data_IF_717004962823
#
_entry.id   IF_717004962823
#
_cell.length_a   1.000
_cell.length_b   1.000
_cell.length_c   1.000
_cell.angle_alpha   90.00
_cell.angle_beta   90.00
_cell.angle_gamma   90.00
#
_symmetry.space_group_name_H-M   'P 1'
#
loop_
_entity.id
_entity.type
_entity.pdbx_description
1 polymer ?
#
# COMPACT_ATOMS: atom_id res chain seq x y z
N UNK A 1 -2.32 34.55 -36.94
CA UNK A 1 -1.31 33.29 -37.09
C UNK A 1 -1.41 32.13 -36.42
N UNK A 2 -2.14 31.15 -36.80
CA UNK A 2 -2.43 29.72 -36.20
C UNK A 2 -1.49 28.86 -36.21
N UNK A 3 -0.37 28.96 -35.00
CA UNK A 3 0.35 27.64 -34.41
C UNK A 3 -0.43 26.84 -34.47
N UNK A 4 -0.54 25.75 -35.30
CA UNK A 4 -0.54 24.22 -34.70
C UNK A 4 0.09 23.38 -34.08
N UNK A 5 0.60 23.21 -33.11
CA UNK A 5 1.41 21.80 -32.53
C UNK A 5 0.99 20.68 -32.66
N UNK A 6 2.18 20.31 -33.98
CA UNK A 6 1.91 18.74 -34.20
C UNK A 6 2.57 17.88 -32.79
N UNK A 7 0.99 16.85 -32.49
CA UNK A 7 1.39 15.92 -31.53
C UNK A 7 2.59 15.06 -31.96
N UNK A 8 3.00 14.47 -31.55
CA UNK A 8 4.32 13.33 -31.58
C UNK A 8 3.95 12.31 -31.79
N UNK A 9 4.61 11.45 -32.61
CA UNK A 9 3.84 10.24 -32.75
C UNK A 9 4.64 9.14 -31.71
N UNK A 10 3.45 8.94 -31.19
CA UNK A 10 3.82 7.42 -29.81
C UNK A 10 4.29 6.66 -30.54
N UNK A 11 5.76 5.88 -30.75
CA UNK A 11 5.88 4.76 -31.06
C UNK A 11 5.74 3.15 -29.94
N UNK A 12 4.87 2.73 -29.94
CA UNK A 12 4.33 1.39 -28.99
C UNK A 12 5.33 0.61 -28.91
N UNK A 13 6.68 0.42 -29.55
CA UNK A 13 7.35 -0.76 -29.69
C UNK A 13 8.96 -0.31 -29.09
N UNK A 14 8.75 0.48 -28.37
CA UNK A 14 10.18 1.03 -27.30
C UNK A 14 10.58 0.53 -26.42
N UNK A 15 9.48 -0.31 -25.70
CA UNK A 15 9.50 -0.93 -23.92
C UNK A 15 9.86 -2.35 -24.18
N UNK A 16 11.26 -2.95 -24.26
CA UNK A 16 11.36 -4.09 -23.91
C UNK A 16 10.65 -4.73 -22.69
N UNK A 17 9.61 -5.20 -22.69
CA UNK A 17 8.90 -5.90 -20.99
C UNK A 17 9.97 -6.50 -20.80
N UNK A 18 10.43 -6.50 -19.26
CA UNK A 18 11.47 -7.73 -18.43
C UNK A 18 10.09 -8.99 -18.71
N UNK A 19 11.09 -10.34 -18.81
CA UNK A 19 10.48 -11.55 -19.17
C UNK A 19 9.87 -11.89 -17.51
N UNK A 20 8.93 -11.70 -16.75
CA UNK A 20 8.71 -12.18 -15.15
C UNK A 20 8.22 -13.60 -15.65
N UNK A 21 9.05 -14.29 -16.40
CA UNK A 21 8.47 -16.06 -16.51
C UNK A 21 9.53 -16.54 -16.01
N UNK A 22 10.54 -16.33 -15.71
CA UNK A 22 11.98 -16.76 -15.22
C UNK A 22 11.87 -17.15 -13.60
N UNK A 23 10.80 -16.54 -12.88
CA UNK A 23 11.00 -16.36 -10.87
C UNK A 23 10.17 -17.11 -10.60
N UNK A 24 9.24 -17.18 -11.03
CA UNK A 24 8.44 -18.69 -10.62
C UNK A 24 7.87 -19.69 -10.35
N UNK A 25 8.89 -20.04 -11.65
CA UNK A 25 9.60 -21.99 -11.64
C UNK A 25 10.70 -22.92 -11.07
N UNK A 26 11.24 -21.94 -9.82
CA UNK A 26 11.72 -22.59 -9.01
C UNK A 26 11.10 -23.10 -7.88
N UNK A 27 10.12 -22.77 -7.39
CA UNK A 27 9.53 -22.94 -6.29
C UNK A 27 8.53 -24.07 -6.15
N UNK A 28 8.19 -24.69 -7.59
CA UNK A 28 6.67 -25.49 -7.14
C UNK A 28 6.93 -27.14 -7.61
N UNK A 29 8.24 -27.32 -7.76
CA UNK A 29 8.89 -28.38 -8.28
C UNK A 29 8.99 -29.64 -6.95
N UNK A 30 9.17 -29.10 -6.09
CA UNK A 30 9.31 -29.81 -4.69
C UNK A 30 8.19 -30.10 -3.80
N UNK A 31 7.08 -30.30 -4.03
CA UNK A 31 5.53 -30.33 -3.32
C UNK A 31 4.68 -31.27 -3.60
N UNK A 32 4.73 -32.00 -4.72
CA UNK A 32 4.15 -32.24 -5.43
C UNK A 32 4.26 -33.68 -5.20
N UNK A 33 5.46 -34.38 -5.18
CA UNK A 33 5.46 -35.83 -4.69
C UNK A 33 5.06 -36.80 -3.71
N UNK A 34 4.62 -35.92 -2.53
CA UNK A 34 4.67 -36.70 -0.86
C UNK A 34 2.75 -37.00 -0.61
N UNK A 35 1.90 -36.54 -1.46
CA UNK A 35 0.87 -36.55 -1.24
C UNK A 35 0.30 -38.34 -2.12
N UNK A 36 0.65 -38.91 -2.48
CA UNK A 36 -0.60 -40.36 -3.23
C UNK A 36 -0.13 -41.37 -2.47
N UNK A 37 0.43 -41.64 -0.63
CA UNK A 37 0.08 -43.20 -0.31
C UNK A 37 -0.99 -43.04 1.08
N UNK A 38 -1.77 -43.55 1.03
CA UNK A 38 -2.61 -44.53 2.34
C UNK A 38 -3.91 -43.52 2.47
N UNK A 39 -4.84 -44.04 1.63
CA UNK A 39 -6.07 -44.35 2.37
C UNK A 39 -6.23 -45.84 2.76
N UNK A 40 -5.95 -46.06 3.76
CA UNK A 40 -6.69 -47.53 4.49
C UNK A 40 -7.84 -47.46 5.12
N UNK A 41 -9.40 -48.09 4.78
CA UNK A 41 -10.23 -48.30 5.89
C UNK A 41 -9.83 -48.98 6.89
N UNK A 42 -10.80 -48.82 8.46
CA UNK A 42 -11.02 -50.15 9.00
C UNK A 42 -11.93 -49.32 9.36
N UNK A 43 -13.56 -50.38 8.98
CA UNK A 43 -14.32 -50.39 9.71
C UNK A 43 -15.06 -51.13 10.87
N UNK A 44 -14.96 -50.40 11.64
CA UNK A 44 -15.09 -51.48 13.81
C UNK A 44 -16.68 -50.77 14.15
N UNK A 45 -17.83 -51.86 14.61
CA UNK A 45 -19.48 -51.62 15.05
C UNK A 45 -19.70 -50.44 16.55
N UNK A 46 -20.84 -49.99 15.88
CA UNK A 46 -21.56 -49.68 16.67
C UNK A 46 -21.43 -50.13 18.41
N UNK A 47 -21.62 -49.60 19.05
CA UNK A 47 -21.89 -49.90 20.80
C UNK A 47 -22.74 -48.66 21.19
N UNK A 48 -24.21 -48.93 21.47
CA UNK A 48 -24.56 -48.05 22.33
C UNK A 48 -24.77 -47.87 23.85
N UNK A 49 -24.24 -46.50 24.47
CA UNK A 49 -24.15 -46.60 25.96
C UNK A 49 -24.91 -45.60 26.04
N UNK A 50 -26.64 -45.36 26.35
CA UNK A 50 -27.50 -44.58 26.79
C UNK A 50 -26.86 -44.17 28.30
N UNK A 51 -26.23 -42.88 28.57
CA UNK A 51 -26.18 -42.13 29.78
C UNK A 51 -26.78 -40.74 29.96
N UNK A 52 -27.75 -41.00 30.58
CA UNK A 52 -28.92 -39.55 30.82
C UNK A 52 -27.83 -38.50 32.16
N UNK A 53 -27.00 -37.42 31.07
CA UNK A 53 -25.97 -36.88 32.27
C UNK A 53 -27.05 -35.65 32.32
N UNK A 54 -26.92 -34.74 33.05
CA UNK A 54 -27.92 -33.50 33.68
C UNK A 54 -27.05 -31.91 32.96
N UNK A 55 -27.93 -31.53 31.87
CA UNK A 55 -27.66 -30.16 31.33
C UNK A 55 -27.26 -29.36 32.56
N UNK A 56 -26.03 -29.17 32.73
CA UNK A 56 -25.69 -27.65 32.77
C UNK A 56 -25.29 -27.00 31.94
N UNK A 57 -26.28 -25.73 31.17
CA UNK A 57 -25.95 -25.23 30.72
C UNK A 57 -24.95 -24.13 31.22
N UNK A 58 -23.57 -23.97 31.45
CA UNK A 58 -22.46 -22.75 31.14
C UNK A 58 -22.97 -22.24 29.86
N UNK A 59 -22.89 -21.16 29.69
CA UNK A 59 -23.04 -20.25 29.00
C UNK A 59 -21.45 -19.48 28.95
N UNK A 60 -20.78 -20.34 28.54
CA UNK A 60 -19.61 -19.91 27.52
C UNK A 60 -19.77 -18.36 26.62
N UNK A 61 -19.83 -17.29 26.92
CA UNK A 61 -19.76 -16.25 26.08
C UNK A 61 -18.49 -17.04 25.31
N UNK A 62 -18.40 -17.02 23.96
CA UNK A 62 -17.49 -16.97 23.06
C UNK A 62 -17.08 -15.60 23.10
N UNK A 63 -16.04 -15.35 23.42
CA UNK A 63 -15.75 -13.92 22.59
C UNK A 63 -15.06 -14.35 21.43
N UNK A 64 -15.89 -13.68 20.10
CA UNK A 64 -15.99 -13.66 19.08
C UNK A 64 -14.26 -13.09 18.54
N UNK A 65 -13.39 -13.73 18.63
CA UNK A 65 -11.96 -13.55 18.23
C UNK A 65 -12.16 -12.54 17.19
N UNK A 66 -11.72 -10.98 18.01
CA UNK A 66 -11.77 -9.93 16.91
C UNK A 66 -10.22 -9.63 15.77
N UNK A 67 -9.97 -10.73 15.80
CA UNK A 67 -8.53 -11.12 14.88
C UNK A 67 -8.74 -11.51 13.28
N UNK A 68 -9.61 -10.52 12.97
CA UNK A 68 -9.86 -11.15 11.71
C UNK A 68 -10.76 -9.75 10.62
N UNK A 69 -11.01 -9.00 11.36
CA UNK A 69 -11.41 -7.60 11.07
C UNK A 69 -10.73 -6.80 9.97
N UNK A 70 -10.04 -6.56 9.09
CA UNK A 70 -9.68 -5.23 8.37
C UNK A 70 -9.70 -4.24 9.24
N UNK A 71 -8.38 -3.41 9.11
CA UNK A 71 -8.14 -2.10 10.14
C UNK A 71 -9.12 -1.21 8.83
N UNK A 72 -9.42 -0.09 9.84
CA UNK A 72 -10.25 1.00 9.93
C UNK A 72 -9.57 2.29 10.40
N UNK A 73 -9.53 3.72 9.86
CA UNK A 73 -9.12 4.94 10.30
C UNK A 73 -10.00 5.87 10.02
N UNK A 74 -10.03 7.00 10.37
CA UNK A 74 -11.19 8.33 9.84
C UNK A 74 -10.08 9.19 8.96
N UNK A 75 -10.55 9.60 8.06
CA UNK A 75 -9.57 10.53 7.60
C UNK A 75 -10.32 12.05 7.83
N UNK A 76 -10.01 12.62 8.42
CA UNK A 76 -10.08 14.25 8.56
C UNK A 76 -10.09 15.17 7.77
N UNK A 77 -11.32 16.46 7.78
CA UNK A 77 -11.45 17.32 6.97
C UNK A 77 -10.21 18.33 6.99
N UNK A 78 -9.77 19.24 6.14
CA UNK A 78 -8.99 20.22 6.34
C UNK A 78 -9.44 20.91 5.12
N UNK A 79 -8.52 22.27 5.23
CA UNK A 79 -8.69 23.49 4.31
C UNK A 79 -7.06 23.30 3.55
N UNK A 80 -7.17 23.94 2.51
CA UNK A 80 -5.97 23.69 1.77
C UNK A 80 -4.84 24.20 2.16
N UNK A 81 -3.10 23.62 2.47
CA UNK A 81 -2.37 24.51 2.58
C UNK A 81 -0.71 24.07 1.90
N UNK A 82 -0.11 24.65 2.32
CA UNK A 82 1.35 24.35 1.13
C UNK A 82 1.77 23.12 2.32
N UNK A 83 2.38 22.01 1.19
CA UNK A 83 3.22 20.88 1.20
C UNK A 83 4.64 21.25 2.12
N UNK A 84 5.45 21.04 3.35
CA UNK A 84 6.71 21.33 3.51
C UNK A 84 7.71 20.03 3.53
N UNK A 85 6.96 18.58 3.48
CA UNK A 85 7.82 17.82 3.46
C UNK A 85 7.95 17.72 5.32
N UNK A 86 7.58 18.26 5.97
CA UNK A 86 7.93 18.32 7.27
C UNK A 86 6.84 17.95 8.45
N UNK A 87 5.66 17.84 7.90
CA UNK A 87 4.39 17.61 8.62
C UNK A 87 4.12 18.43 9.65
N UNK A 88 4.57 19.91 9.54
CA UNK A 88 4.42 20.77 10.88
C UNK A 88 3.44 21.82 10.50
N UNK A 89 2.64 21.12 9.42
CA UNK A 89 1.14 22.27 9.14
C UNK A 89 0.23 21.86 10.38
N UNK A 90 -0.60 22.95 10.96
CA UNK A 90 -1.31 22.39 12.18
C UNK A 90 -2.86 22.15 11.54
N UNK A 91 -3.14 21.53 10.42
CA UNK A 91 -3.79 20.64 9.91
C UNK A 91 -3.35 19.50 10.13
N UNK A 92 -2.53 18.67 11.14
CA UNK A 92 -1.99 17.72 11.20
C UNK A 92 -2.19 17.20 12.60
N UNK A 93 -2.76 18.03 13.41
CA UNK A 93 -3.02 17.78 14.28
C UNK A 93 -4.78 17.22 14.47
N UNK A 94 -5.37 17.21 13.22
CA UNK A 94 -6.76 16.98 13.27
C UNK A 94 -6.69 15.17 12.41
N UNK A 95 -5.48 14.59 13.12
CA UNK A 95 -5.34 13.41 12.16
C UNK A 95 -4.22 12.47 13.38
N UNK A 96 -4.70 11.47 13.74
CA UNK A 96 -3.17 10.83 14.28
C UNK A 96 -2.58 9.95 13.58
N UNK A 97 -1.43 9.45 14.54
CA UNK A 97 -0.73 8.68 13.90
C UNK A 97 -1.02 6.87 13.27
N UNK A 98 -0.92 6.53 12.33
CA UNK A 98 -1.05 5.18 12.40
C UNK A 98 0.15 4.27 11.61
N UNK A 99 0.70 3.56 12.73
CA UNK A 99 1.69 2.33 12.50
C UNK A 99 1.34 1.11 11.64
N UNK A 100 2.42 1.02 10.57
CA UNK A 100 2.73 0.02 9.40
C UNK A 100 3.04 -0.84 10.17
N UNK A 101 2.63 -2.28 10.45
CA UNK A 101 3.42 -3.25 11.11
C UNK A 101 4.67 -3.85 10.03
N UNK A 102 5.31 -4.33 10.83
CA UNK A 102 6.54 -4.93 10.04
C UNK A 102 5.77 -6.58 9.58
N UNK A 103 6.65 -6.80 8.29
CA UNK A 103 6.44 -8.49 7.45
C UNK A 103 6.90 -9.37 7.82
N UNK A 104 6.92 -9.96 8.41
CA UNK A 104 8.21 -10.64 9.27
C UNK A 104 8.93 -10.15 10.25
N UNK A 105 10.06 -10.57 10.76
CA UNK A 105 11.20 -10.63 12.12
C UNK A 105 12.12 -9.22 10.86
N UNK A 106 11.96 -8.25 11.36
CA UNK A 106 12.72 -7.04 10.45
C UNK A 106 14.19 -7.42 11.54
N UNK A 107 15.62 -7.23 10.97
CA UNK A 107 17.01 -6.40 11.24
C UNK A 107 17.12 -5.59 12.24
N UNK A 108 16.18 -3.93 12.07
CA UNK A 108 16.48 -2.83 12.35
C UNK A 108 15.09 -2.83 13.27
N UNK A 109 15.01 -1.99 13.99
CA UNK A 109 14.06 -1.93 15.03
C UNK A 109 13.13 -0.74 14.41
N UNK A 110 13.35 -0.57 13.07
CA UNK A 110 12.93 0.52 12.19
C UNK A 110 11.06 0.65 12.62
N UNK A 111 10.54 1.89 12.71
CA UNK A 111 8.93 2.28 12.80
C UNK A 111 8.56 3.16 11.44
N UNK A 112 7.63 2.44 10.48
CA UNK A 112 6.76 3.18 9.98
C UNK A 112 5.81 3.73 10.26
N UNK A 113 4.71 4.93 9.73
CA UNK A 113 3.80 5.18 9.57
C UNK A 113 3.21 6.34 9.44
N UNK A 114 1.89 6.77 8.69
CA UNK A 114 0.91 7.58 7.71
C UNK A 114 0.18 8.32 8.74
N UNK A 115 0.25 9.54 8.35
CA UNK A 115 -1.36 10.35 8.66
C UNK A 115 -2.29 10.91 7.14
N UNK A 116 -3.32 11.00 7.17
CA UNK A 116 -4.24 11.08 6.09
C UNK A 116 -5.10 12.51 6.12
N UNK A 117 -4.97 13.48 6.02
CA UNK A 117 -6.23 14.30 5.33
C UNK A 117 -7.16 14.43 4.05
N UNK A 118 -7.94 15.15 4.11
CA UNK A 118 -8.73 15.59 2.98
C UNK A 118 -9.19 16.84 3.25
N UNK A 119 -9.12 17.51 2.02
CA UNK A 119 -9.51 19.09 1.55
C UNK A 119 -11.19 19.01 0.47
N UNK A 120 -11.30 20.04 0.23
CA UNK A 120 -11.93 20.64 -1.02
C UNK A 120 -11.18 20.08 -2.46
N UNK A 121 -10.10 19.73 -2.76
CA UNK A 121 -9.52 19.87 -3.82
C UNK A 121 -8.15 18.47 -3.89
N UNK A 122 -8.21 17.59 -2.75
CA UNK A 122 -7.37 16.84 -2.98
C UNK A 122 -7.04 16.27 -1.63
N UNK A 123 -6.46 15.04 -1.24
CA UNK A 123 -5.69 14.08 -0.07
C UNK A 123 -4.26 14.20 0.20
N UNK A 124 -4.52 15.19 1.46
CA UNK A 124 -2.89 15.01 2.10
C UNK A 124 -2.48 13.40 2.59
N UNK A 125 -1.46 13.04 2.46
CA UNK A 125 -0.34 12.19 3.36
C UNK A 125 0.94 12.12 3.32
N UNK A 126 0.82 12.31 4.85
CA UNK A 126 2.02 12.24 5.59
C UNK A 126 2.89 10.98 6.09
N UNK A 127 3.87 10.46 5.25
CA UNK A 127 4.67 9.42 5.51
C UNK A 127 5.76 9.60 7.08
N UNK A 128 6.25 8.90 7.69
CA UNK A 128 7.24 9.19 8.85
C UNK A 128 8.01 7.30 9.28
N UNK A 129 9.36 7.17 9.00
CA UNK A 129 9.74 6.68 9.72
C UNK A 129 11.14 6.20 10.23
N UNK A 130 11.71 5.56 10.97
CA UNK A 130 13.46 5.78 11.26
C UNK A 130 13.75 5.07 10.20
N UNK A 131 15.04 5.37 9.97
CA UNK A 131 16.50 4.95 9.03
C UNK A 131 18.03 4.80 9.62
N UNK A 132 18.44 3.94 8.99
CA UNK A 132 20.11 4.54 9.02
C UNK A 132 20.45 5.04 7.89
N UNK A 133 20.19 4.85 6.27
CA UNK A 133 20.11 5.33 5.65
C UNK A 133 19.73 5.14 4.26
N UNK A 134 19.66 6.44 3.50
CA UNK A 134 18.69 6.73 2.63
C UNK A 134 18.92 5.62 1.25
N UNK A 135 18.42 3.90 1.28
CA UNK A 135 18.95 3.26 0.55
C UNK A 135 18.19 3.50 -1.27
N UNK A 136 18.68 4.96 -1.64
CA UNK A 136 17.65 5.16 -3.04
C UNK A 136 19.17 5.78 -3.77
N UNK A 137 19.03 5.68 -5.53
CA UNK A 137 19.91 6.36 -6.30
C UNK A 137 19.27 6.75 -7.06
N UNK A 138 17.81 6.13 -7.46
CA UNK A 138 16.95 6.69 -8.40
C UNK A 138 16.87 8.45 -8.45
N UNK A 139 17.07 9.03 -9.13
CA UNK A 139 16.86 10.25 -9.32
C UNK A 139 16.29 11.05 -10.85
N UNK A 140 15.07 10.06 -10.64
CA UNK A 140 13.91 10.41 -11.71
C UNK A 140 12.74 10.34 -11.71
N UNK A 141 11.40 10.79 -11.81
CA UNK A 141 10.39 10.01 -11.55
C UNK A 141 9.63 9.11 -12.53
N UNK A 142 8.91 8.57 -12.55
CA UNK A 142 8.10 6.99 -12.93
C UNK A 142 9.67 6.11 -13.29
N UNK A 143 10.67 6.24 -12.47
CA UNK A 143 11.49 5.14 -12.12
C UNK A 143 10.95 3.95 -11.32
N UNK A 144 11.49 2.72 -11.62
CA UNK A 144 11.12 1.35 -10.64
C UNK A 144 11.30 1.47 -8.72
N UNK A 145 10.67 2.54 -8.44
CA UNK A 145 11.13 2.97 -6.85
C UNK A 145 10.77 1.81 -6.09
N UNK A 146 10.06 1.10 -6.39
CA UNK A 146 10.04 -0.04 -5.32
C UNK A 146 11.24 -1.14 -5.26
N UNK A 147 12.50 -0.87 -6.17
CA UNK A 147 13.51 -1.66 -5.57
C UNK A 147 14.60 -0.93 -5.07
N UNK A 148 14.05 0.11 -4.15
CA UNK A 148 15.18 0.96 -2.99
C UNK A 148 14.07 1.39 -2.00
N UNK A 149 14.46 2.03 -1.20
CA UNK A 149 13.82 2.38 -0.17
C UNK A 149 12.60 3.75 -0.90
N UNK A 150 11.10 3.01 0.06
CA UNK A 150 10.03 3.87 -0.54
C UNK A 150 8.94 3.76 0.34
N UNK A 151 8.22 5.02 0.25
CA UNK A 151 6.92 4.57 1.08
C UNK A 151 5.84 4.65 -0.15
N UNK A 152 5.13 3.88 0.06
CA UNK A 152 3.59 3.50 -0.71
C UNK A 152 2.12 4.04 -0.50
N UNK A 153 1.16 3.86 -1.01
CA UNK A 153 -0.34 4.69 -0.60
C UNK A 153 -0.72 4.17 -1.63
N UNK A 154 -1.60 2.71 -1.71
CA UNK A 154 -2.55 2.58 -2.66
C UNK A 154 -4.21 2.67 -2.21
N UNK A 155 -4.82 3.46 -3.41
CA UNK A 155 -6.25 4.06 -2.84
C UNK A 155 -7.49 3.46 -3.78
N UNK A 156 -8.19 2.29 -3.46
CA UNK A 156 -9.32 1.61 -4.55
C UNK A 156 -10.33 2.28 -3.78
N UNK A 157 -10.78 3.08 -4.53
CA UNK A 157 -11.53 4.36 -3.85
C UNK A 157 -13.17 3.97 -4.56
N UNK A 158 -13.67 2.60 -5.23
CA UNK A 158 -14.67 1.86 -5.47
C UNK A 158 -14.52 0.55 -6.05
N UNK A 159 -14.95 -0.52 -4.98
CA UNK A 159 -15.25 -1.90 -5.40
C UNK A 159 -15.95 -2.26 -6.38
N UNK A 160 -16.53 -1.31 -6.91
CA UNK A 160 -17.45 -1.71 -7.54
C UNK A 160 -16.60 -1.30 -9.27
N UNK A 161 -15.19 -1.13 -9.38
CA UNK A 161 -14.41 -0.85 -10.85
C UNK A 161 -12.71 -1.06 -10.47
N UNK A 162 -12.66 -2.00 -11.48
CA UNK A 162 -11.57 -3.15 -10.95
C UNK A 162 -10.40 -1.92 -11.55
N UNK A 163 -10.14 -1.11 -11.06
CA UNK A 163 -8.72 -0.13 -10.69
C UNK A 163 -8.94 0.25 -9.32
N UNK A 164 -7.52 0.42 -9.16
CA UNK A 164 -6.88 1.43 -7.97
C UNK A 164 -6.12 2.28 -7.96
N UNK A 165 -5.54 3.13 -7.73
CA UNK A 165 -4.46 4.39 -7.64
C UNK A 165 -3.59 3.89 -6.61
N UNK A 166 -2.38 3.68 -7.12
CA UNK A 166 -1.32 3.87 -6.44
C UNK A 166 0.43 4.65 -6.38
N UNK A 167 0.69 5.16 -5.60
CA UNK A 167 1.75 6.02 -5.47
C UNK A 167 2.84 5.51 -4.68
N UNK A 168 4.25 6.08 -5.55
CA UNK A 168 5.43 5.52 -4.77
C UNK A 168 6.10 6.71 -4.72
N UNK A 169 6.76 7.02 -3.17
CA UNK A 169 7.97 8.29 -3.43
C UNK A 169 9.09 7.70 -2.48
N UNK A 170 10.40 7.80 -3.10
CA UNK A 170 11.44 7.66 -2.49
C UNK A 170 11.78 8.71 -1.70
N UNK A 171 12.48 8.61 -0.94
CA UNK A 171 13.42 9.37 0.32
C UNK A 171 13.83 10.98 -0.47
N UNK A 172 14.58 10.43 -1.87
CA UNK A 172 15.07 11.92 -2.97
C UNK A 172 13.89 12.38 -3.25
N UNK A 173 13.04 12.50 -2.84
CA UNK A 173 11.62 12.60 -3.61
C UNK A 173 11.29 12.58 -5.09
N UNK A 174 11.69 11.31 -5.63
CA UNK A 174 11.14 11.09 -7.13
C UNK A 174 10.03 10.37 -6.53
N UNK A 175 8.72 10.18 -7.53
CA UNK A 175 7.37 9.46 -7.26
C UNK A 175 7.29 8.47 -8.40
N UNK A 176 6.42 7.27 -8.51
CA UNK A 176 5.73 6.80 -8.93
C UNK A 176 4.64 6.84 -8.91
N UNK A 177 3.31 7.20 -9.70
CA UNK A 177 2.10 7.23 -9.73
C UNK A 177 1.56 6.11 -10.57
N UNK A 178 0.84 5.58 -10.03
CA UNK A 178 0.28 4.06 -11.11
C UNK A 178 -1.01 4.01 -11.07
N UNK A 179 -1.45 3.44 -12.21
CA UNK A 179 -2.78 2.97 -12.45
C UNK A 179 -2.89 1.07 -12.52
N UNK A 180 -3.56 0.43 -11.43
CA UNK A 180 -3.56 -0.92 -11.44
C UNK A 180 -4.89 -1.62 -12.19
N UNK A 181 -5.35 -1.95 -13.08
CA UNK A 181 -6.10 -2.96 -13.38
C UNK A 181 -5.74 -4.02 -12.64
N UNK A 182 -7.26 -4.49 -12.12
CA UNK A 182 -7.90 -5.88 -11.70
C UNK A 182 -8.74 -6.40 -11.74
N UNK A 183 -9.21 -7.71 -12.29
CA UNK A 183 -10.27 -8.31 -12.58
C UNK A 183 -10.43 -9.55 -11.92
N UNK A 184 -11.63 -10.04 -11.04
CA UNK A 184 -12.57 -10.94 -10.37
C UNK A 184 -11.26 -11.34 -8.88
N UNK A 185 -10.11 -10.63 -8.76
CA UNK A 185 -9.46 -10.73 -7.79
C UNK A 185 -8.05 -10.01 -8.15
N UNK A 186 -7.58 -10.45 -9.48
CA UNK A 186 -6.71 -10.66 -10.12
C UNK A 186 -6.02 -9.71 -10.36
N UNK A 187 -4.53 -9.40 -10.13
CA UNK A 187 -3.71 -8.51 -10.69
C UNK A 187 -3.80 -8.54 -12.20
N UNK A 188 -4.18 -7.20 -12.88
CA UNK A 188 -3.46 -7.26 -14.30
C UNK A 188 -2.38 -6.33 -14.89
N UNK A 189 -1.37 -6.27 -13.93
CA UNK A 189 -0.40 -5.77 -14.25
C UNK A 189 -0.70 -4.19 -14.08
N UNK A 190 -0.04 -2.72 -14.26
CA UNK A 190 0.07 -1.50 -13.93
C UNK A 190 0.86 -0.64 -14.88
N UNK A 191 0.02 0.47 -14.79
CA UNK A 191 0.72 1.81 -16.10
C UNK A 191 0.72 2.57 -15.12
N UNK A 192 2.21 3.53 -15.28
CA UNK A 192 2.33 4.71 -14.95
C UNK A 192 1.41 5.89 -15.54
N UNK A 193 0.92 6.47 -14.27
CA UNK A 193 -0.23 7.47 -14.96
C UNK A 193 0.04 9.02 -14.94
N UNK A 194 0.60 9.55 -15.64
CA UNK A 194 1.16 10.24 -16.42
C UNK A 194 0.57 11.70 -16.33
N UNK A 195 0.76 12.86 -15.78
CA UNK A 195 0.34 14.14 -15.53
C UNK A 195 0.71 15.41 -15.51
N UNK A 196 0.02 16.80 -15.84
CA UNK A 196 0.51 17.95 -15.71
C UNK A 196 -0.81 18.92 -15.55
N UNK A 197 0.09 19.90 -15.27
CA UNK A 197 -1.14 21.01 -14.41
C UNK A 197 -1.44 20.93 -13.29
N UNK A 198 -2.61 21.31 -13.18
CA UNK A 198 -3.72 20.78 -12.31
C UNK A 198 -3.99 19.78 -11.98
N UNK A 199 -3.25 18.58 -12.80
CA UNK A 199 -3.25 17.09 -12.02
C UNK A 199 -1.88 16.98 -11.50
N UNK A 200 -1.38 17.73 -11.29
CA UNK A 200 0.23 17.30 -10.18
C UNK A 200 0.18 17.00 -9.20
N UNK A 201 1.17 16.17 -8.81
CA UNK A 201 1.44 15.76 -7.48
C UNK A 201 1.83 16.69 -7.08
N UNK A 202 2.19 17.34 -6.07
CA UNK A 202 2.63 18.58 -4.59
C UNK A 202 3.45 17.95 -3.47
N UNK A 203 4.44 17.00 -3.54
CA UNK A 203 5.38 16.65 -3.11
C UNK A 203 6.97 17.13 -2.24
N UNK A 204 6.83 16.92 -0.77
CA UNK A 204 8.27 17.31 -0.36
C UNK A 204 8.75 16.20 0.38
N UNK A 205 9.98 16.09 0.76
CA UNK A 205 10.79 15.13 1.53
C UNK A 205 11.68 15.63 2.42
N UNK A 206 11.78 15.05 3.66
CA UNK A 206 12.95 15.49 4.25
C UNK A 206 13.42 14.60 5.21
N UNK A 207 14.86 14.35 5.02
CA UNK A 207 15.74 13.34 6.26
C UNK A 207 16.15 14.32 7.52
N UNK A 208 16.13 13.42 8.76
CA UNK A 208 16.31 13.71 10.32
C UNK A 208 17.45 13.28 10.46
N UNK A 209 18.59 13.93 10.75
CA UNK A 209 19.76 13.36 11.38
C UNK A 209 20.58 13.63 10.12
N UNK A 210 20.34 14.18 9.11
CA UNK A 210 21.45 13.75 7.69
C UNK A 210 21.21 14.70 6.84
N UNK A 211 21.65 14.30 5.67
CA UNK A 211 20.74 14.90 4.37
C UNK A 211 19.94 14.14 3.21
N UNK A 212 19.01 14.64 2.44
CA UNK A 212 18.43 14.39 1.00
C UNK A 212 19.48 13.89 -0.05
N UNK A 213 20.25 13.13 0.30
CA UNK A 213 21.41 12.52 -0.97
C UNK A 213 21.27 10.84 -1.20
N UNK A 214 21.72 10.20 -1.62
CA UNK A 214 21.97 9.14 -2.23
C UNK A 214 22.58 8.68 -1.37
N UNK A 215 22.59 7.15 -0.55
CA UNK A 215 22.83 6.36 0.41
C UNK A 215 23.21 7.03 1.57
N UNK A 216 22.93 8.54 2.04
CA UNK A 216 23.06 9.07 2.94
C UNK A 216 22.72 8.61 4.41
N UNK A 217 23.26 8.53 5.66
CA UNK A 217 23.47 8.18 6.80
C UNK A 217 22.29 9.43 7.36
N UNK A 218 21.13 8.36 8.02
CA UNK A 218 20.57 9.28 8.16
C UNK A 218 19.77 9.22 10.21
N UNK A 219 19.13 9.70 10.62
CA UNK A 219 18.16 8.60 11.97
C UNK A 219 16.50 8.83 11.55
N UNK A 220 16.44 8.89 10.26
CA UNK A 220 14.79 8.62 9.39
C UNK A 220 14.68 9.61 8.46
N UNK A 221 13.23 9.42 7.91
CA UNK A 221 12.78 10.13 6.49
C UNK A 221 11.23 10.40 6.87
N UNK A 222 10.60 11.59 5.83
CA UNK A 222 9.48 11.61 5.98
C UNK A 222 8.75 12.07 4.43
N UNK A 223 7.85 11.55 4.01
CA UNK A 223 7.39 12.35 2.96
C UNK A 223 6.07 13.21 2.93
N UNK A 224 5.75 14.06 2.96
CA UNK A 224 4.46 14.87 2.73
C UNK A 224 3.64 15.67 1.46
N UNK A 225 2.73 14.94 1.17
CA UNK A 225 2.20 14.80 -0.13
C UNK A 225 0.81 15.08 -0.75
N UNK A 226 0.68 16.30 -1.23
CA UNK A 226 -1.28 16.15 -1.86
C UNK A 226 -1.42 16.01 -3.44
N UNK A 227 -2.14 14.83 -3.45
CA UNK A 227 -2.62 14.28 -4.38
C UNK A 227 -3.64 14.98 -4.99
N UNK A 228 -3.77 15.80 -6.11
CA UNK A 228 -5.16 16.56 -6.24
C UNK A 228 -6.32 15.54 -6.68
N UNK A 229 -7.44 15.88 -6.48
CA UNK A 229 -8.33 15.29 -7.13
C UNK A 229 -8.80 15.26 -8.69
N UNK A 230 -8.12 16.34 -9.22
CA UNK A 230 -8.23 16.40 -10.76
C UNK A 230 -7.43 15.10 -11.53
N UNK A 231 -6.33 14.75 -10.92
CA UNK A 231 -5.43 13.58 -10.89
C UNK A 231 -6.14 12.08 -10.92
N UNK A 232 -7.06 12.21 -10.01
CA UNK A 232 -7.85 10.90 -9.28
C UNK A 232 -9.17 10.91 -10.18
N UNK A 233 -9.83 12.21 -11.30
CA UNK A 233 -10.90 11.90 -11.27
C UNK A 233 -11.47 10.84 -12.10
N UNK A 234 -10.42 9.76 -12.97
CA UNK A 234 -10.76 8.61 -13.54
C UNK A 234 -11.76 7.62 -12.48
N UNK A 235 -11.32 7.79 -11.02
CA UNK A 235 -11.84 6.85 -10.41
C UNK A 235 -13.16 7.46 -10.10
N UNK A 236 -13.82 6.34 -9.63
CA UNK A 236 -15.42 6.72 -8.99
C UNK A 236 -14.97 7.03 -7.61
N UNK A 237 -16.26 7.60 -7.02
CA UNK A 237 -15.95 8.01 -5.28
C UNK A 237 -14.89 9.20 -4.86
N UNK A 238 -14.59 10.52 -6.19
CA UNK A 238 -13.71 10.91 -6.58
C UNK A 238 -14.25 12.31 -6.28
N UNK A 239 -14.28 13.29 -5.62
CA UNK A 239 -14.08 13.88 -4.58
C UNK A 239 -14.44 13.30 -3.79
N UNK A 240 -14.39 12.73 -2.20
CA UNK A 240 -15.42 11.88 -1.40
C UNK A 240 -15.90 12.96 -0.87
N UNK A 241 -16.65 12.31 -0.38
CA UNK A 241 -17.85 13.13 0.50
C UNK A 241 -17.78 12.73 1.85
N UNK A 242 -18.21 13.23 3.38
CA UNK A 242 -18.78 12.64 4.32
C UNK A 242 -19.28 10.96 4.39
N UNK A 243 -18.40 10.00 5.43
CA UNK A 243 -19.04 9.13 5.52
C UNK A 243 -18.93 8.01 3.76
N UNK A 244 -18.07 8.91 2.50
CA UNK A 244 -17.73 7.67 1.99
C UNK A 244 -16.50 6.75 2.45
N UNK A 245 -16.45 5.97 1.41
CA UNK A 245 -15.34 4.89 2.44
C UNK A 245 -14.72 4.45 0.98
N UNK A 246 -13.39 4.76 1.39
CA UNK A 246 -12.18 4.21 0.04
C UNK A 246 -11.97 2.37 0.88
N UNK A 247 -11.32 1.75 -0.05
CA UNK A 247 -10.43 0.35 0.61
C UNK A 247 -8.83 1.32 0.21
N UNK A 248 -8.08 0.87 1.11
CA UNK A 248 -6.45 1.44 0.85
C UNK A 248 -5.83 0.70 1.50
N UNK A 249 -4.54 0.86 1.18
CA UNK A 249 -3.28 0.16 2.06
C UNK A 249 -2.21 1.28 2.09
N UNK A 250 -1.48 0.69 2.81
CA UNK A 250 -0.11 2.19 3.20
C UNK A 250 0.92 0.76 3.44
N UNK A 251 2.25 1.14 2.65
CA UNK A 251 3.92 0.47 2.75
C UNK A 251 4.53 1.46 2.84
N UNK A 252 5.76 0.56 3.07
CA UNK A 252 7.77 1.02 3.26
C UNK A 252 7.97 -0.26 2.70
N UNK A 253 9.03 -0.53 2.00
CA UNK A 253 10.05 -1.15 1.90
C UNK A 253 11.17 -0.48 2.05
N UNK A 254 12.12 -0.59 2.69
CA UNK A 254 13.52 -0.83 3.18
C UNK A 254 14.51 -1.65 2.77
N UNK A 255 16.07 -1.07 1.92
CA UNK A 255 16.85 -2.10 1.56
C UNK A 255 17.86 -1.36 2.34
N UNK A 256 17.75 -1.23 3.57
CA UNK A 256 19.31 -1.12 4.17
C UNK A 256 20.27 -2.22 4.41
N UNK A 257 19.73 -3.55 4.42
CA UNK A 257 20.82 -4.77 4.52
C UNK A 257 20.06 -5.37 3.10
N UNK A 258 21.23 -6.43 2.88
CA UNK A 258 20.63 -7.73 1.71
C UNK A 258 19.60 -8.01 1.86
N UNK A 259 18.39 -8.04 3.11
CA UNK A 259 17.48 -8.86 2.78
C UNK A 259 16.50 -7.24 2.84
N UNK A 260 15.67 -7.05 2.18
CA UNK A 260 14.62 -6.29 2.10
C UNK A 260 13.18 -6.62 3.27
N UNK A 261 13.04 -5.41 4.01
CA UNK A 261 12.19 -5.61 5.18
C UNK A 261 10.91 -4.70 4.63
N UNK A 262 9.61 -4.74 4.45
CA UNK A 262 8.55 -4.53 3.90
C UNK A 262 7.79 -4.45 5.47
N UNK A 263 6.76 -3.26 5.19
CA UNK A 263 5.95 -2.82 6.13
C UNK A 263 4.07 -2.33 5.48
N UNK A 264 3.23 -3.15 5.92
CA UNK A 264 2.01 -2.52 5.36
C UNK A 264 1.34 -2.24 6.78
N UNK A 265 0.10 -1.62 6.69
CA UNK A 265 -1.23 -0.85 7.72
C UNK A 265 -2.17 -2.45 7.32
N UNK A 266 -2.54 -2.35 6.61
CA UNK A 266 -3.55 -4.15 6.60
C UNK A 266 -2.90 -4.87 5.76
N UNK A 267 -2.64 -6.16 6.37
CA UNK A 267 -2.03 -7.18 6.33
C UNK A 267 -2.12 -7.89 4.97
N UNK A 268 -1.30 -7.98 3.72
CA UNK A 268 -1.51 -8.83 2.65
C UNK A 268 -0.77 -9.90 2.78
N UNK A 269 -0.90 -10.96 2.03
CA UNK A 269 -0.05 -12.12 1.48
C UNK A 269 1.32 -11.59 0.86
N UNK A 270 1.98 -12.80 -0.21
CA UNK A 270 2.58 -12.48 -0.42
C UNK A 270 3.19 -10.81 -1.40
N UNK A 271 2.03 -10.69 -2.28
CA UNK A 271 1.72 -9.61 -3.15
C UNK A 271 1.52 -8.48 -2.10
N UNK A 272 1.94 -7.05 -2.31
CA UNK A 272 1.03 -5.24 -2.09
C UNK A 272 0.28 -5.77 -2.82
N UNK A 273 -0.35 -6.17 -4.02
CA UNK A 273 -1.53 -6.47 -5.01
C UNK A 273 -2.87 -7.07 -4.54
N UNK A 274 -2.84 -7.73 -3.19
CA UNK A 274 -4.03 -8.45 -2.43
C UNK A 274 -4.53 -7.79 -2.07
N UNK A 275 -5.29 -6.78 -2.94
CA UNK A 275 -6.72 -5.41 -2.76
C UNK A 275 -7.77 -6.04 -1.93
N UNK A 276 -7.92 -7.39 -1.88
CA UNK A 276 -9.14 -7.52 -1.70
C UNK A 276 -8.93 -7.17 0.17
N UNK A 277 -6.97 -7.68 0.31
CA UNK A 277 -6.88 -7.42 2.22
C UNK A 277 -6.89 -6.28 2.30
N UNK A 278 -7.06 -4.60 1.30
CA UNK A 278 -6.88 -3.62 2.09
C UNK A 278 -8.04 -3.11 3.23
N UNK A 279 -7.18 -2.43 4.07
CA UNK A 279 -8.09 -1.97 4.98
C UNK A 279 -9.06 -0.85 4.63
N UNK A 280 -9.88 -0.03 5.24
CA UNK A 280 -10.60 1.17 4.70
C UNK A 280 -10.64 2.43 5.39
N UNK A 281 -10.35 3.12 4.61
CA UNK A 281 -10.44 4.96 5.23
C UNK A 281 -12.21 5.21 5.32
N UNK A 282 -12.59 5.80 6.15
CA UNK A 282 -13.28 6.70 6.53
C UNK A 282 -13.48 8.02 6.33
N UNK A 283 -14.11 8.41 5.42
CA UNK A 283 -14.12 10.45 5.38
C UNK A 283 -14.93 10.80 5.86
N UNK A 284 -14.55 11.79 6.93
CA UNK A 284 -15.37 12.78 8.19
C UNK A 284 -15.58 14.09 7.45
#
# INVERSE_FOLDING_TARGET
>A
MSGLIEAADYDPKLIPLPNFTAIIDRNQTTLQSELCMRLRLSVWPVACLLVAGVLWRTSVGAEESTENALPRTTVSRCEDYDVTGKGDAAAWEKSSWVDLKPRGTPKHDYSARFKMLYSATGVYVLFDGNDARLTATMQEDFANLWTEDVFECFFWTSEKHPVYFEYEISPLGYELPILVPNLDGRFLGWRPWHYGGDRRIVKKVSATGGENKPMAAVTGWRAEVFIPYELLKPLRNVPPKPGTQWRANFYRVDYDDDKVTGWDWSRVGPSFHEFQKFGTLVFE
#
